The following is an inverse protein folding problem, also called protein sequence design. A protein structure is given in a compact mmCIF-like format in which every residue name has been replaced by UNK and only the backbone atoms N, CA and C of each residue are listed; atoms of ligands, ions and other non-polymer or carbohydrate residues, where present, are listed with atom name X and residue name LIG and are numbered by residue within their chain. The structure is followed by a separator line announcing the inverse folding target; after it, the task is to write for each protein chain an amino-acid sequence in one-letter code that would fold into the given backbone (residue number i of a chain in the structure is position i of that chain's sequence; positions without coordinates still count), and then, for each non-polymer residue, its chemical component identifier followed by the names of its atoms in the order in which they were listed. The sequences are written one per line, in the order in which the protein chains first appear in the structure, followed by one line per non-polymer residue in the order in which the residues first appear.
data_IF_247174852827
#
_entry.id   IF_247174852827
#
_cell.length_a   1.000
_cell.length_b   1.000
_cell.length_c   1.000
_cell.angle_alpha   90.00
_cell.angle_beta   90.00
_cell.angle_gamma   90.00
#
_symmetry.space_group_name_H-M   'P 1'
#
loop_
_entity.id
_entity.type
_entity.pdbx_description
1 polymer ?
#
# COMPACT_ATOMS: atom_id res chain seq x y z
N UNK A 1 12.64 -4.10 -3.59
CA UNK A 1 11.18 -4.03 -3.26
C UNK A 1 10.39 -3.46 -4.08
N UNK A 2 10.15 -2.30 -4.48
CA UNK A 2 9.12 -2.07 -5.40
C UNK A 2 8.42 -2.91 -6.60
N UNK A 3 9.50 -3.36 -7.39
CA UNK A 3 9.04 -4.47 -7.94
C UNK A 3 8.84 -5.88 -7.36
N UNK A 4 8.93 -6.27 -6.21
CA UNK A 4 8.16 -7.53 -5.65
C UNK A 4 7.09 -7.16 -5.14
N UNK A 5 6.68 -5.92 -4.46
CA UNK A 5 5.40 -5.28 -3.92
C UNK A 5 4.60 -5.53 -5.61
N UNK A 6 5.20 -4.95 -6.38
CA UNK A 6 4.25 -4.94 -7.98
C UNK A 6 3.58 -6.14 -8.35
N UNK A 7 5.26 -6.95 -8.04
CA UNK A 7 4.69 -8.27 -8.64
C UNK A 7 3.45 -9.28 -7.12
N UNK A 8 3.68 -8.76 -6.21
CA UNK A 8 2.38 -9.32 -5.79
C UNK A 8 1.07 -8.49 -6.07
N UNK A 9 0.81 -7.31 -6.03
CA UNK A 9 -0.43 -6.80 -7.05
C UNK A 9 -0.79 -7.45 -8.14
N UNK A 10 0.16 -7.57 -8.89
CA UNK A 10 -0.20 -8.45 -10.18
C UNK A 10 -0.98 -10.08 -9.67
N UNK A 11 -0.41 -10.48 -9.12
CA UNK A 11 -0.40 -11.93 -8.98
C UNK A 11 -1.82 -12.45 -7.64
N UNK A 12 -2.38 -10.84 -7.51
CA UNK A 12 -4.05 -10.92 -7.00
C UNK A 12 -4.74 -10.32 -7.48
N UNK A 13 -4.30 -10.16 -9.06
CA UNK A 13 -5.21 -9.30 -9.88
C UNK A 13 -5.64 -8.28 -10.59
N UNK A 14 -4.76 -7.37 -10.18
CA UNK A 14 -4.73 -6.43 -10.04
C UNK A 14 -4.24 -6.09 -11.92
N UNK A 15 -5.51 -5.03 -12.18
CA UNK A 15 -5.02 -5.10 -13.86
C UNK A 15 -4.09 -3.99 -14.34
N UNK A 16 -3.44 -2.86 -13.54
CA UNK A 16 -3.03 -1.56 -13.40
C UNK A 16 -1.56 -1.99 -12.37
N UNK A 17 -0.73 -1.19 -12.30
CA UNK A 17 -0.10 -1.17 -11.20
C UNK A 17 1.26 0.00 -11.56
N UNK A 18 0.72 0.92 -10.31
CA UNK A 18 1.71 2.17 -10.91
C UNK A 18 2.32 2.73 -9.22
N UNK A 19 3.44 3.60 -9.28
CA UNK A 19 4.21 3.96 -8.23
C UNK A 19 3.28 5.66 -7.96
N UNK A 20 3.08 5.91 -6.93
CA UNK A 20 3.40 7.46 -6.34
C UNK A 20 4.22 8.16 -5.77
N UNK A 21 4.77 8.89 -6.15
CA UNK A 21 6.55 9.60 -5.81
C UNK A 21 6.92 8.79 -6.20
N UNK A 22 7.99 9.03 -5.23
CA UNK A 22 9.47 8.02 -5.61
C UNK A 22 10.56 9.02 -6.60
N UNK A 23 11.73 8.37 -7.03
CA UNK A 23 12.54 8.52 -7.43
C UNK A 23 12.22 8.03 -9.48
N UNK A 24 12.19 8.87 -10.43
CA UNK A 24 11.16 8.46 -11.55
C UNK A 24 12.00 7.71 -12.22
N UNK A 25 13.65 7.84 -11.79
CA UNK A 25 14.80 6.89 -13.20
C UNK A 25 14.78 5.93 -12.51
N UNK A 26 14.95 5.75 -11.20
CA UNK A 26 14.79 4.21 -10.55
C UNK A 26 13.97 3.72 -10.64
N UNK A 27 12.34 4.49 -10.36
CA UNK A 27 11.04 3.28 -10.77
C UNK A 27 10.52 2.92 -12.14
N UNK A 28 10.96 4.13 -13.15
CA UNK A 28 11.14 4.01 -14.54
C UNK A 28 12.07 3.01 -15.24
N UNK A 29 12.74 2.59 -15.05
CA UNK A 29 13.68 0.99 -15.17
C UNK A 29 12.91 0.22 -14.77
N UNK A 30 12.20 -0.18 -13.62
CA UNK A 30 11.04 -0.95 -12.75
C UNK A 30 9.80 -1.13 -14.04
N UNK A 31 10.06 -0.34 -15.17
CA UNK A 31 8.77 -0.19 -16.06
C UNK A 31 7.23 0.07 -15.14
N UNK A 32 7.13 0.87 -13.89
CA UNK A 32 5.92 0.91 -13.58
C UNK A 32 5.65 2.59 -14.29
N UNK A 33 4.35 2.29 -14.25
CA UNK A 33 3.96 4.16 -14.65
C UNK A 33 4.28 5.14 -13.10
N UNK A 34 4.62 6.00 -13.39
CA UNK A 34 4.76 6.89 -11.93
C UNK A 34 3.99 7.85 -11.91
N UNK A 35 2.78 8.17 -10.83
CA UNK A 35 2.02 9.34 -10.27
C UNK A 35 3.38 10.26 -9.84
N UNK A 36 3.40 11.50 -10.17
CA UNK A 36 4.12 12.62 -9.23
C UNK A 36 3.06 12.80 -8.18
N UNK A 37 3.66 12.66 -6.78
CA UNK A 37 3.20 13.57 -5.31
C UNK A 37 3.46 14.94 -5.92
N UNK A 38 1.99 15.20 -5.76
CA UNK A 38 1.89 16.69 -5.99
C UNK A 38 1.87 17.56 -4.59
N UNK A 39 1.80 16.76 -3.70
CA UNK A 39 2.34 17.33 -2.22
C UNK A 39 3.16 17.07 -1.40
N UNK A 40 4.59 16.45 -2.18
CA UNK A 40 5.90 16.18 -1.25
C UNK A 40 6.14 16.29 0.14
N UNK A 41 6.14 15.34 0.84
CA UNK A 41 6.68 15.49 2.53
C UNK A 41 5.16 15.79 3.47
N UNK A 42 3.81 15.62 2.54
CA UNK A 42 2.61 16.39 3.37
C UNK A 42 1.74 15.07 4.19
N UNK A 43 2.89 13.19 4.10
CA UNK A 43 2.40 12.33 4.84
C UNK A 43 1.76 11.51 3.80
N UNK A 44 1.16 10.40 4.65
CA UNK A 44 0.53 9.01 3.66
C UNK A 44 -0.63 9.36 2.92
N UNK A 45 -1.78 10.36 3.59
CA UNK A 45 -2.76 10.38 3.42
C UNK A 45 -2.66 11.18 1.52
N UNK A 46 -1.44 11.93 1.77
CA UNK A 46 -1.65 12.43 0.24
C UNK A 46 -1.27 11.78 -1.07
N UNK A 47 -0.56 10.68 -1.12
CA UNK A 47 0.01 9.64 -1.92
C UNK A 47 -0.92 8.59 -1.76
N UNK A 48 -2.24 8.40 -0.84
CA UNK A 48 -3.41 7.56 -1.44
C UNK A 48 -4.61 8.39 -1.50
N UNK A 49 -4.52 9.52 -1.65
CA UNK A 49 -5.32 10.33 -2.40
C UNK A 49 -4.52 10.64 -4.26
N UNK A 50 -3.53 10.25 -4.40
CA UNK A 50 -3.61 10.64 -5.53
C UNK A 50 -3.35 9.19 -5.99
N UNK A 51 -2.82 8.12 -5.64
CA UNK A 51 -3.11 6.84 -6.28
C UNK A 51 -4.58 6.30 -6.20
N UNK A 52 -6.02 7.02 -5.18
CA UNK A 52 -7.50 6.81 -6.06
C UNK A 52 -7.46 8.06 -6.87
N UNK A 53 -7.00 9.40 -7.49
CA UNK A 53 -7.05 9.81 -8.08
C UNK A 53 -6.69 9.16 -9.72
N UNK A 54 -5.50 8.65 -9.84
CA UNK A 54 -4.94 8.18 -10.91
C UNK A 54 -5.43 6.98 -11.62
N UNK A 55 -6.06 6.19 -10.26
CA UNK A 55 -6.57 4.61 -10.66
C UNK A 55 -7.85 4.57 -11.87
N UNK A 56 -7.81 3.73 -12.41
CA UNK A 56 -8.79 3.56 -13.62
C UNK A 56 -10.05 2.64 -12.60
N UNK A 57 -9.44 1.46 -11.80
CA UNK A 57 -10.49 0.78 -11.03
C UNK A 57 -11.35 1.45 -10.15
N UNK A 58 -12.17 0.44 -9.59
CA UNK A 58 -13.52 0.81 -8.92
C UNK A 58 -12.40 0.74 -7.19
N UNK A 59 -11.62 -0.24 -6.95
CA UNK A 59 -11.04 -0.52 -5.92
C UNK A 59 -9.31 -0.57 -6.24
N UNK A 60 -9.03 0.11 -5.09
CA UNK A 60 -7.06 0.89 -5.34
C UNK A 60 -6.71 0.10 -3.82
N UNK A 61 -5.63 -0.78 -4.62
CA UNK A 61 -5.01 -1.40 -2.84
C UNK A 61 -3.85 -0.04 -2.77
N UNK A 62 -3.06 0.36 -1.79
CA UNK A 62 -2.30 1.14 -1.36
C UNK A 62 -1.30 0.33 -0.55
N UNK A 63 0.04 -0.02 -1.33
CA UNK A 63 0.76 -0.86 -0.58
C UNK A 63 2.27 0.07 -0.31
N UNK A 64 3.15 0.14 0.61
CA UNK A 64 4.02 0.56 0.69
C UNK A 64 5.37 -0.62 -0.03
N UNK A 65 6.27 0.81 -0.71
CA UNK A 65 6.91 -0.30 -1.31
C UNK A 65 8.37 -0.89 -0.36
N UNK A 66 8.04 -0.68 0.70
CA UNK A 66 8.95 -1.15 2.04
C UNK A 66 8.99 -2.57 2.31
N UNK A 67 8.05 -3.26 2.28
CA UNK A 67 7.21 -4.58 2.37
C UNK A 67 7.65 -5.91 1.72
N UNK A 68 9.27 -5.90 1.89
CA UNK A 68 9.38 -7.18 0.90
C UNK A 68 8.81 -8.78 0.70
N UNK A 69 8.27 -8.51 1.99
CA UNK A 69 7.56 -9.85 2.03
C UNK A 69 6.21 -9.94 1.97
N UNK A 70 5.50 -9.00 1.25
CA UNK A 70 4.21 -9.16 1.05
C UNK A 70 4.22 -10.67 -0.05
N UNK A 71 2.43 -10.92 -0.38
CA UNK A 71 2.22 -11.83 -1.08
C UNK A 71 1.17 -11.63 -1.73
N UNK A 72 0.60 -11.98 -2.55
CA UNK A 72 -0.64 -11.89 -3.90
C UNK A 72 -2.15 -12.18 -2.46
N UNK A 73 -1.27 -13.52 -1.35
CA UNK A 73 -2.62 -13.65 -0.63
C UNK A 73 -3.18 -12.27 0.41
N UNK A 74 -1.88 -11.40 0.47
CA UNK A 74 -2.61 -10.48 1.44
C UNK A 74 -3.10 -9.34 0.78
N UNK A 75 -3.11 -9.44 -0.24
CA UNK A 75 -3.28 -8.48 -1.14
C UNK A 75 -4.71 -8.81 -1.85
N UNK A 76 -5.27 -9.96 -2.21
CA UNK A 76 -6.24 -10.64 -2.27
C UNK A 76 -7.49 -10.73 -1.00
N UNK A 77 -6.68 -10.97 0.19
CA UNK A 77 -7.26 -11.12 1.20
C UNK A 77 -8.38 -9.53 1.66
N UNK A 78 -7.65 -8.46 1.42
CA UNK A 78 -8.48 -7.38 1.82
C UNK A 78 -9.08 -7.13 0.52
N UNK A 79 -8.85 -7.51 -0.51
CA UNK A 79 -9.56 -7.25 -1.72
C UNK A 79 -11.22 -8.19 -1.75
N UNK A 80 -11.22 -9.29 -1.25
CA UNK A 80 -12.46 -10.35 -1.35
C UNK A 80 -13.14 -10.02 -0.30
N UNK A 81 -13.40 -8.94 0.64
CA UNK A 81 -13.76 -8.56 1.41
C UNK A 81 -14.49 -6.98 1.21
N UNK A 82 -13.66 -6.22 0.58
CA UNK A 82 -13.85 -4.88 0.08
C UNK A 82 -15.60 -4.48 -0.01
N UNK A 83 -15.97 -5.55 -1.13
CA UNK A 83 -17.40 -5.16 -1.70
C UNK A 83 -18.65 -4.51 -0.57
N UNK A 84 -18.44 -5.05 0.90
CA UNK A 84 -19.45 -4.27 2.12
C UNK A 84 -19.08 -2.77 2.55
N UNK A 85 -17.70 -2.57 2.94
CA UNK A 85 -17.02 -1.64 3.07
C UNK A 85 -16.55 -0.28 2.36
N UNK A 86 -16.14 0.77 2.45
CA UNK A 86 -15.83 1.97 1.85
C UNK A 86 -14.00 1.82 1.61
N UNK A 87 -13.15 1.06 2.63
CA UNK A 87 -11.70 0.47 2.98
C UNK A 87 -11.74 -0.80 3.94
N UNK A 88 -11.26 -1.36 3.62
CA UNK A 88 -10.27 -2.90 4.56
C UNK A 88 -8.94 -2.40 4.44
N UNK A 89 -8.52 -2.03 5.86
CA UNK A 89 -6.78 -2.19 5.91
C UNK A 89 -6.74 -3.73 6.46
N UNK A 90 -5.15 -4.39 6.12
CA UNK A 90 -4.42 -5.40 6.81
C UNK A 90 -4.04 -4.89 8.45
N UNK A 91 -4.13 -6.11 9.00
CA UNK A 91 -3.18 -5.88 11.01
C UNK A 91 -2.19 -7.21 10.27
N UNK A 92 -1.25 -7.40 11.36
CA UNK A 92 -0.57 -8.64 11.95
C UNK A 92 -0.25 -8.03 13.23
N UNK A 93 -0.86 -9.25 13.84
CA UNK A 93 -1.09 -9.59 15.03
C UNK A 93 -1.76 -8.41 16.18
N UNK A 94 -2.88 -7.99 14.96
CA UNK A 94 -3.32 -6.77 16.07
C UNK A 94 -2.98 -5.22 15.69
N UNK A 95 -1.54 -5.45 15.09
CA UNK A 95 -1.14 -4.32 14.77
C UNK A 95 -1.65 -4.01 13.33
N UNK A 96 -2.21 -2.56 13.30
CA UNK A 96 -3.03 -1.76 12.20
C UNK A 96 -1.65 -1.32 11.07
N UNK A 97 -1.67 -1.85 9.79
CA UNK A 97 -0.70 -1.50 8.47
C UNK A 97 -1.87 -0.10 7.59
N UNK A 98 -1.55 0.94 7.95
CA UNK A 98 -2.70 2.09 7.17
C UNK A 98 -1.69 1.62 5.85
N UNK A 99 -0.62 1.15 5.35
CA UNK A 99 0.11 1.54 3.99
C UNK A 99 -0.86 0.20 3.63
N UNK A 100 -1.27 -0.57 3.70
CA UNK A 100 -1.46 -1.74 3.33
C UNK A 100 -2.86 -2.42 3.21
N UNK A 101 -3.63 -1.10 2.50
CA UNK A 101 -4.94 -0.90 2.35
C UNK A 101 -5.72 -0.92 1.25
N UNK A 102 -7.06 -1.94 1.11
CA UNK A 102 -7.84 -1.57 0.06
C UNK A 102 -8.59 -0.25 0.19
N UNK A 103 -8.73 0.51 -1.15
CA UNK A 103 -9.78 1.60 -1.20
C UNK A 103 -11.05 1.86 -1.92
N UNK A 104 -12.44 1.53 -2.08
CA UNK A 104 -13.61 2.37 -2.68
C UNK A 104 -13.09 3.45 -3.68
N UNK A 105 -12.64 3.81 -4.35
CA UNK A 105 -12.72 4.56 -5.21
C UNK A 105 -13.09 5.67 -5.27
N UNK A 106 -14.78 5.56 -4.79
CA UNK A 106 -15.45 6.18 -4.41
C UNK A 106 -15.61 7.19 -3.28
N UNK A 107 -14.40 6.57 -2.21
CA UNK A 107 -13.84 7.34 -0.71
C UNK A 107 -13.27 8.24 -1.08
N UNK A 108 -12.98 9.35 -2.28
CA UNK A 108 -11.54 9.88 -2.57
C UNK A 108 -12.22 11.10 -1.99
N UNK A 109 -13.34 11.75 -2.23
CA UNK A 109 -13.80 13.22 -2.52
C UNK A 109 -13.94 13.09 -0.44
N UNK A 110 -13.88 12.11 0.38
CA UNK A 110 -14.42 12.26 1.54
C UNK A 110 -12.60 12.35 2.31
N UNK A 111 -12.28 11.70 1.85
CA UNK A 111 -10.20 11.64 1.90
C UNK A 111 -9.49 13.06 1.68
N UNK A 112 -10.00 13.68 0.09
CA UNK A 112 -9.81 15.13 0.15
C UNK A 112 -10.04 15.86 1.21
N UNK A 113 -11.68 16.06 1.11
CA UNK A 113 -11.89 16.96 2.33
C UNK A 113 -11.32 16.68 3.71
N UNK A 114 -10.98 15.62 4.30
CA UNK A 114 -9.93 14.99 5.41
C UNK A 114 -8.76 15.71 4.97
N UNK A 115 -8.09 15.77 3.87
CA UNK A 115 -6.72 16.04 3.81
C UNK A 115 -6.84 18.27 3.66
N UNK A 116 -8.32 18.60 3.15
CA UNK A 116 -8.18 19.75 2.87
C UNK A 116 -8.25 20.51 4.95
N UNK A 117 -8.82 19.46 5.58
CA UNK A 117 -8.74 19.84 7.15
C UNK A 117 -7.74 19.88 7.78
N UNK A 118 -6.70 19.63 7.13
CA UNK A 118 -5.50 19.33 8.14
C UNK A 118 -4.74 17.76 8.77
N UNK A 119 -6.10 16.90 7.75
CA UNK A 119 -5.50 15.92 8.10
C UNK A 119 -4.29 15.10 7.24
N UNK A 120 -3.55 14.30 7.52
CA UNK A 120 -2.30 13.60 7.12
C UNK A 120 -2.16 11.98 7.33
N UNK A 121 -2.92 11.58 8.22
CA UNK A 121 -2.16 10.43 8.64
C UNK A 121 -3.37 9.25 7.67
N UNK A 122 -3.49 8.48 7.51
CA UNK A 122 -4.06 7.24 6.75
C UNK A 122 -5.05 6.52 7.34
N UNK A 123 -4.59 6.34 8.80
CA UNK A 123 -5.03 5.47 10.23
C UNK A 123 -5.99 6.39 10.47
N UNK A 124 -6.19 7.81 10.81
CA UNK A 124 -6.84 9.33 11.38
C UNK A 124 -8.26 9.19 9.94
N UNK A 125 -7.61 8.91 8.97
CA UNK A 125 -8.67 9.39 7.38
C UNK A 125 -9.30 8.07 7.63
N UNK A 126 -8.86 6.93 7.33
CA UNK A 126 -9.98 5.91 7.68
C UNK A 126 -10.80 5.32 8.64
N UNK A 127 -10.95 6.81 9.62
CA UNK A 127 -11.85 6.53 11.07
C UNK A 127 -13.32 7.24 10.83
N UNK A 128 -13.35 7.43 9.69
CA UNK A 128 -14.44 8.50 9.25
C UNK A 128 -14.80 7.76 8.49
N UNK A 129 -14.49 6.48 7.44
CA UNK A 129 -15.22 5.76 6.88
C UNK A 129 -15.87 4.22 7.45
N UNK A 130 -16.86 3.77 7.07
CA UNK A 130 -17.20 2.24 6.98
C UNK A 130 -16.10 1.34 6.38
N UNK A 131 -15.21 0.97 7.67
CA UNK A 131 -13.81 0.69 7.18
C UNK A 131 -13.59 -1.20 7.85
N UNK A 132 -13.29 -2.28 7.44
CA UNK A 132 -13.07 -3.15 8.36
C UNK A 132 -11.38 -3.77 8.53
N UNK A 133 -10.74 -4.68 9.28
CA UNK A 133 -9.61 -5.32 9.50
C UNK A 133 -9.93 -6.21 9.04
N UNK A 134 -8.71 -7.38 7.95
CA UNK A 134 -8.06 -8.32 8.16
C UNK A 134 -6.86 -8.70 8.46
N UNK A 135 -6.88 -8.72 10.02
CA UNK A 135 -5.36 -9.32 10.58
C UNK A 135 -4.86 -11.17 10.10
N UNK A 136 -3.67 -10.55 9.11
CA UNK A 136 -2.90 -12.15 8.87
C UNK A 136 -2.18 -12.81 9.74
N UNK A 137 -2.41 -12.10 11.05
CA UNK A 137 -1.57 -12.71 12.28
C UNK A 137 -0.50 -12.41 12.06
N UNK A 138 0.62 -12.74 13.17
CA UNK A 138 1.87 -12.46 13.37
C UNK A 138 2.63 -13.21 12.19
N UNK A 139 3.75 -12.65 11.27
CA UNK A 139 5.14 -12.44 10.26
C UNK A 139 5.30 -11.79 10.18
N UNK A 140 6.58 -12.07 9.11
CA UNK A 140 7.32 -11.55 8.27
C UNK A 140 6.59 -10.53 6.91
N UNK A 141 5.10 -10.64 7.17
CA UNK A 141 4.91 -9.86 5.59
C UNK A 141 5.05 -8.37 5.98
N UNK A 142 4.18 -7.98 7.30
CA UNK A 142 4.46 -6.69 7.79
C UNK A 142 5.90 -6.05 7.78
N UNK A 143 7.03 -6.45 8.00
CA UNK A 143 8.24 -5.87 7.84
C UNK A 143 8.52 -4.94 7.02
N UNK A 144 8.72 -3.71 7.56
CA UNK A 144 8.97 -3.12 6.98
C UNK A 144 10.67 -2.38 6.84
N UNK A 145 11.62 -2.22 6.06
CA UNK A 145 12.74 -1.95 5.82
C UNK A 145 13.33 -0.37 5.73
N UNK A 146 12.88 -0.06 7.11
CA UNK A 146 13.17 1.89 6.81
C UNK A 146 14.75 1.72 7.28
N UNK A 147 16.03 0.84 7.34
CA UNK A 147 16.99 1.72 7.45
C UNK A 147 18.02 0.40 6.60
N UNK A 148 18.95 0.75 6.12
CA UNK A 148 20.19 -0.60 5.60
C UNK A 148 20.63 -1.46 5.56
N UNK A 149 20.54 -1.56 7.35
CA UNK A 149 20.90 -2.80 8.28
C UNK A 149 19.39 -3.58 8.23
N UNK A 150 18.52 -3.25 7.95
CA UNK A 150 17.00 -4.00 7.58
C UNK A 150 17.31 -4.86 6.15
N UNK A 151 17.77 -3.82 5.13
CA UNK A 151 17.99 -4.54 4.16
C UNK A 151 19.04 -5.48 3.72
N UNK A 152 20.30 -5.47 4.56
CA UNK A 152 21.04 -5.87 4.67
C UNK A 152 20.84 -7.43 5.79
N UNK A 153 19.83 -7.47 6.92
CA UNK A 153 19.40 -8.58 7.38
C UNK A 153 18.65 -9.42 5.95
N UNK A 154 17.70 -8.77 5.32
CA UNK A 154 16.63 -9.45 4.28
C UNK A 154 17.57 -9.93 3.25
N UNK A 155 18.55 -9.52 2.91
CA UNK A 155 19.27 -10.07 2.06
C UNK A 155 20.29 -11.11 2.54
N UNK A 156 20.39 -11.28 3.48
CA UNK A 156 20.99 -12.40 4.30
C UNK A 156 20.21 -13.59 4.37
N UNK A 157 19.23 -13.46 4.70
CA UNK A 157 17.95 -14.58 4.47
C UNK A 157 17.70 -15.05 3.84
N UNK A 158 17.46 -13.95 2.45
CA UNK A 158 17.31 -14.56 0.98
C UNK A 158 18.12 -15.30 0.65
N UNK A 159 19.81 -15.05 0.42
CA UNK A 159 20.66 -15.83 0.23
C UNK A 159 20.74 -16.99 0.92
N UNK A 160 20.23 -17.19 2.52
CA UNK A 160 20.61 -18.43 2.86
C UNK A 160 19.25 -19.45 2.68
N UNK A 161 18.55 -19.14 2.02
CA UNK A 161 17.20 -19.76 1.05
C UNK A 161 17.40 -20.40 0.28
N UNK A 162 18.65 -20.58 -0.67
CA UNK A 162 19.45 -20.96 -1.92
C UNK A 162 20.02 -22.15 -1.94
N UNK A 163 19.21 -23.03 -0.87
CA UNK A 163 20.28 -24.66 -0.69
C UNK A 163 19.12 -25.62 -1.05
#
# INVERSE_FOLDING_TARGET
MATHVARAMLEAGAKEVFAVGGDAEILGVLGLRIIPDQVPHEGPLAGIIAALRAASEEVVVVTACDMPWIRGRHVAGIVDVIDKFDAVMSAADGQLQPLHTAWKRATLKKLEASFLSGERSALRAIRNLDYSVVDFGAGQWSIDLDTPSDVASVSRILRGRCC
#
